data_IF_806572976674
#
_entry.id   IF_806572976674
#
_cell.length_a   1.000
_cell.length_b   1.000
_cell.length_c   1.000
_cell.angle_alpha   90.00
_cell.angle_beta   90.00
_cell.angle_gamma   90.00
#
_symmetry.space_group_name_H-M   'P 1'
#
loop_
_entity.id
_entity.type
_entity.pdbx_description
1 polymer ?
#
# COMPACT_ATOMS: atom_id res chain seq x y z
N UNK A 1 -17.51 -27.53 6.52
CA UNK A 1 -17.52 -25.94 6.37
C UNK A 1 -16.51 -25.20 6.05
N UNK A 2 -17.28 -24.46 5.56
CA UNK A 2 -16.74 -23.34 4.08
C UNK A 2 -15.76 -22.46 4.95
N UNK A 3 -14.49 -21.76 4.26
CA UNK A 3 -13.64 -21.20 4.99
C UNK A 3 -13.90 -19.98 5.51
N UNK A 4 -13.61 -19.26 6.55
CA UNK A 4 -13.99 -18.35 7.27
C UNK A 4 -13.54 -16.80 6.30
N UNK A 5 -14.04 -16.44 5.97
CA UNK A 5 -14.34 -15.01 4.92
C UNK A 5 -12.50 -14.42 5.04
N UNK A 6 -11.56 -14.28 3.90
CA UNK A 6 -10.52 -13.95 4.33
C UNK A 6 -11.01 -12.04 4.32
N UNK A 7 -10.07 -11.68 5.68
CA UNK A 7 -10.81 -10.51 5.46
C UNK A 7 -9.43 -9.65 5.03
N UNK A 8 -8.19 -9.99 4.80
CA UNK A 8 -6.77 -9.80 4.32
C UNK A 8 -5.57 -10.50 4.66
N UNK A 9 -4.35 -9.81 4.63
CA UNK A 9 -3.10 -10.45 5.11
C UNK A 9 -2.54 -8.89 5.62
N UNK A 10 -1.96 -10.15 7.03
CA UNK A 10 -1.10 -8.96 7.39
C UNK A 10 0.42 -9.23 7.66
N UNK A 11 1.27 -8.31 7.63
CA UNK A 11 2.83 -8.24 7.88
C UNK A 11 3.11 -7.54 8.89
N UNK A 12 4.49 -8.11 9.29
CA UNK A 12 5.43 -7.22 10.28
C UNK A 12 6.61 -7.67 9.95
N UNK A 13 7.01 -6.40 10.05
CA UNK A 13 8.56 -5.72 9.71
C UNK A 13 9.41 -6.31 10.87
N UNK A 14 10.35 -6.84 10.94
CA UNK A 14 11.63 -6.91 11.91
C UNK A 14 12.91 -6.21 11.34
N UNK A 15 13.79 -5.74 11.85
CA UNK A 15 15.10 -5.26 11.68
C UNK A 15 16.13 -6.38 11.10
N UNK A 16 16.76 -6.56 10.63
CA UNK A 16 17.49 -7.73 10.39
C UNK A 16 18.50 -7.63 11.71
N UNK A 17 18.97 -6.42 12.24
CA UNK A 17 20.03 -7.05 12.54
C UNK A 17 19.72 -6.77 14.35
N UNK A 18 18.60 -6.50 14.99
CA UNK A 18 18.46 -7.03 16.34
C UNK A 18 17.03 -8.12 16.49
N UNK A 19 16.86 -8.18 15.10
CA UNK A 19 15.18 -8.97 15.25
C UNK A 19 14.19 -7.85 15.65
N UNK A 20 14.01 -6.93 15.84
CA UNK A 20 13.12 -6.33 16.93
C UNK A 20 11.98 -5.85 15.56
N UNK A 21 10.83 -5.53 16.29
CA UNK A 21 9.85 -4.83 14.67
C UNK A 21 9.59 -3.72 15.12
N UNK A 22 9.97 -3.17 13.37
CA UNK A 22 9.86 -2.08 13.10
C UNK A 22 8.47 -1.31 12.76
N UNK A 23 6.97 -2.09 12.14
CA UNK A 23 6.15 -1.33 12.17
C UNK A 23 5.05 -3.01 11.44
N UNK A 24 3.96 -2.87 11.45
CA UNK A 24 3.21 -3.90 10.70
C UNK A 24 2.28 -2.92 9.85
N UNK A 25 1.85 -3.89 8.96
CA UNK A 25 0.61 -3.49 7.77
C UNK A 25 0.02 -4.25 7.70
N UNK A 26 -1.18 -3.78 7.31
CA UNK A 26 -2.39 -4.75 7.05
C UNK A 26 -2.85 -4.52 5.42
N UNK A 27 -3.21 -5.72 4.58
CA UNK A 27 -3.41 -5.42 3.08
C UNK A 27 -4.70 -6.10 3.19
N UNK A 28 -5.92 -5.54 2.42
CA UNK A 28 -7.19 -5.72 2.03
C UNK A 28 -7.57 -5.46 0.76
N UNK A 29 -8.48 -5.79 0.04
CA UNK A 29 -9.34 -5.08 -1.30
C UNK A 29 -10.49 -4.33 -0.48
N UNK A 30 -10.39 -3.29 -1.01
CA UNK A 30 -11.80 -1.75 -0.35
C UNK A 30 -11.85 -1.42 -1.50
N UNK A 31 -13.42 -1.26 -1.52
CA UNK A 31 -14.15 0.08 -2.89
C UNK A 31 -14.18 1.07 -1.96
N UNK A 32 -13.78 2.42 -2.57
CA UNK A 32 -13.85 3.77 -1.69
C UNK A 32 -15.65 4.15 -2.02
N UNK A 33 -15.95 4.87 -1.11
CA UNK A 33 -17.38 5.58 -1.46
C UNK A 33 -17.42 6.38 -3.12
N UNK A 34 -18.38 5.88 -4.26
CA UNK A 34 -18.42 6.29 -5.18
C UNK A 34 -17.32 5.60 -6.89
N UNK A 35 -16.28 4.83 -5.79
CA UNK A 35 -15.59 3.95 -6.78
C UNK A 35 -16.26 3.07 -7.77
N UNK A 36 -16.00 2.70 -9.12
CA UNK A 36 -16.10 1.81 -9.89
C UNK A 36 -15.41 0.56 -9.98
N UNK A 37 -14.47 0.62 -9.29
CA UNK A 37 -13.62 -0.41 -8.63
C UNK A 37 -12.84 -0.41 -7.15
N UNK A 38 -12.64 -1.75 -6.81
CA UNK A 38 -11.88 -1.79 -5.85
C UNK A 38 -10.29 -1.22 -6.00
N UNK A 39 -9.42 -0.80 -4.86
CA UNK A 39 -8.31 -0.48 -4.69
C UNK A 39 -7.69 -1.81 -3.33
N UNK A 40 -6.69 -1.68 -3.73
CA UNK A 40 -5.63 -2.09 -2.66
C UNK A 40 -5.52 -1.34 -1.84
N UNK A 41 -6.04 -2.01 -0.02
CA UNK A 41 -6.08 -0.96 0.62
C UNK A 41 -4.93 -1.42 1.35
N UNK A 42 -3.99 -0.43 1.97
CA UNK A 42 -2.57 -0.91 3.16
C UNK A 42 -3.13 -0.18 4.46
N UNK A 43 -2.83 -0.63 5.66
CA UNK A 43 -3.10 -0.18 6.52
C UNK A 43 -1.84 0.14 7.16
N UNK A 44 -1.09 0.84 7.80
CA UNK A 44 -0.38 1.06 8.92
C UNK A 44 -0.70 1.76 10.25
N UNK A 45 -0.76 0.68 11.56
CA UNK A 45 -1.26 1.13 12.42
C UNK A 45 -0.46 2.26 13.32
N UNK A 46 -1.04 3.23 13.77
CA UNK A 46 -0.01 4.10 14.93
C UNK A 46 -1.23 4.26 16.04
N UNK A 47 -0.30 5.10 17.37
CA UNK A 47 -0.33 4.97 18.56
C UNK A 47 -2.12 5.52 18.80
N UNK A 48 -2.56 6.49 18.29
CA UNK A 48 -3.76 7.14 18.00
C UNK A 48 -4.22 7.41 16.50
N UNK A 49 -4.31 6.38 15.78
CA UNK A 49 -5.02 6.29 14.58
C UNK A 49 -3.90 5.33 13.70
N UNK A 50 -3.67 5.90 12.31
CA UNK A 50 -3.49 4.71 11.21
C UNK A 50 -2.61 5.72 9.91
N UNK A 51 -1.81 5.39 8.94
CA UNK A 51 -1.69 5.63 7.80
C UNK A 51 -2.61 4.45 6.87
N UNK A 52 -3.10 5.09 6.15
CA UNK A 52 -4.50 4.57 5.13
C UNK A 52 -3.76 4.79 3.79
N UNK A 53 -3.57 3.56 3.31
CA UNK A 53 -2.79 3.82 1.63
C UNK A 53 -3.69 3.08 0.62
N UNK A 54 -4.94 3.82 -0.33
CA UNK A 54 -5.47 3.22 -1.38
C UNK A 54 -4.44 3.35 -3.02
N UNK A 55 -4.17 1.87 -3.23
CA UNK A 55 -3.86 2.33 -4.37
C UNK A 55 -4.18 1.30 -5.31
N UNK A 56 -4.44 2.66 -6.12
CA UNK A 56 -4.83 2.08 -7.64
C UNK A 56 -4.47 1.13 -8.74
N UNK A 57 -5.33 -0.26 -8.87
CA UNK A 57 -4.40 -1.28 -9.48
C UNK A 57 -4.91 -0.46 -11.11
N UNK A 58 -3.58 -1.54 -11.91
CA UNK A 58 -3.75 -0.88 -13.22
C UNK A 58 -2.90 -2.23 -14.23
N UNK A 59 -3.03 -2.93 -15.30
CA UNK A 59 -2.49 -3.60 -15.58
C UNK A 59 -1.92 -2.91 -17.13
N UNK A 60 -0.93 -3.07 -17.10
CA UNK A 60 0.13 -2.00 -18.16
C UNK A 60 0.24 -2.98 -18.99
N UNK A 61 0.31 -2.44 -20.71
CA UNK A 61 1.17 -3.58 -21.67
C UNK A 61 2.09 -4.17 -21.58
N UNK A 62 2.02 -5.68 -21.69
CA UNK A 62 2.80 -6.35 -21.85
C UNK A 62 2.70 -7.20 -20.43
N UNK A 63 1.51 -7.51 -19.82
CA UNK A 63 0.78 -7.80 -18.89
C UNK A 63 1.12 -7.35 -17.08
N UNK A 64 2.29 -6.66 -17.02
CA UNK A 64 2.81 -5.77 -15.76
C UNK A 64 1.54 -5.26 -14.46
N UNK A 65 1.53 -5.73 -13.70
CA UNK A 65 0.68 -4.84 -12.54
C UNK A 65 1.46 -3.52 -12.10
N UNK A 66 0.65 -2.15 -12.18
CA UNK A 66 1.36 -1.13 -11.73
C UNK A 66 -0.09 -0.62 -10.28
N UNK A 67 0.38 -0.64 -9.00
CA UNK A 67 -0.35 -0.39 -7.89
C UNK A 67 0.17 1.59 -7.95
N UNK A 68 -0.45 2.30 -7.93
CA UNK A 68 -0.48 3.80 -7.47
C UNK A 68 -1.18 4.32 -6.32
N UNK A 69 -0.84 5.29 -5.64
CA UNK A 69 -1.32 6.58 -4.42
C UNK A 69 -1.08 7.47 -5.65
N UNK A 70 -2.23 8.05 -6.39
CA UNK A 70 -1.84 9.18 -7.15
C UNK A 70 -2.24 10.18 -6.22
N UNK A 71 -1.69 11.76 -6.86
CA UNK A 71 -2.30 12.64 -6.42
C UNK A 71 -4.09 13.00 -6.24
N UNK A 72 -4.54 13.26 -5.67
CA UNK A 72 -6.33 13.64 -5.98
C UNK A 72 -7.22 14.42 -4.67
N UNK A 73 -8.36 14.69 -5.30
CA UNK A 73 -9.23 14.90 -3.92
C UNK A 73 -9.02 14.10 -2.28
N UNK A 74 -9.86 14.51 -1.52
CA UNK A 74 -10.31 13.88 -0.75
C UNK A 74 -11.77 12.71 -0.75
N UNK A 75 -11.15 11.58 -0.89
CA UNK A 75 -11.83 10.13 -0.92
C UNK A 75 -11.74 9.91 -2.09
N UNK A 76 -10.74 9.93 -2.73
CA UNK A 76 -9.94 9.23 -4.03
C UNK A 76 -8.91 8.08 -3.37
N UNK A 77 -8.40 7.59 -4.36
CA UNK A 77 -7.43 6.72 -4.98
C UNK A 77 -5.80 7.49 -4.16
N UNK A 78 -4.79 7.25 -2.89
CA UNK A 78 -4.28 8.19 -2.30
C UNK A 78 -3.62 7.39 -0.65
N UNK A 79 -3.19 8.59 -0.23
CA UNK A 79 -2.37 8.16 1.08
C UNK A 79 -3.09 9.40 2.38
N UNK A 80 -3.65 8.47 3.49
CA UNK A 80 -4.27 9.39 4.90
C UNK A 80 -3.66 9.36 5.82
N UNK A 81 -3.82 10.09 6.86
CA UNK A 81 -3.89 9.68 8.44
C UNK A 81 -5.13 9.97 8.59
N UNK A 82 -5.16 9.50 9.37
CA UNK A 82 -6.50 9.14 10.31
C UNK A 82 -6.23 8.96 11.87
N UNK A 83 -6.71 9.75 12.66
CA UNK A 83 -6.34 9.87 14.05
C UNK A 83 -7.59 9.81 14.87
N UNK A 84 -7.69 8.90 15.96
CA UNK A 84 -9.13 9.52 16.80
C UNK A 84 -8.66 9.79 18.23
N UNK A 85 -9.27 10.80 18.31
CA UNK A 85 -9.19 11.64 19.06
C UNK A 85 -10.80 11.93 19.75
N UNK A 86 -10.84 12.03 21.32
CA UNK A 86 -12.05 12.43 22.11
C UNK A 86 -13.37 11.55 21.35
N UNK A 87 -13.57 10.35 20.84
CA UNK A 87 -14.78 9.42 20.19
C UNK A 87 -14.70 10.26 19.02
N UNK A 88 -14.22 11.67 18.34
CA UNK A 88 -14.02 11.45 16.99
C UNK A 88 -12.56 11.51 15.64
N UNK A 89 -13.72 10.65 14.80
CA UNK A 89 -12.43 10.31 13.85
C UNK A 89 -12.02 11.37 12.94
N UNK A 90 -10.60 11.71 12.85
CA UNK A 90 -10.53 12.70 11.46
C UNK A 90 -9.66 12.20 10.78
N UNK A 91 -9.59 12.70 9.43
CA UNK A 91 -8.23 12.01 7.92
C UNK A 91 -8.48 13.39 7.93
N UNK A 92 -6.74 13.19 7.32
CA UNK A 92 -6.52 14.46 6.17
C UNK A 92 -5.75 13.31 5.17
N UNK A 93 -6.05 13.91 3.94
CA UNK A 93 -5.20 13.11 2.68
C UNK A 93 -3.58 13.61 3.06
N UNK A 94 -2.70 13.09 2.64
CA UNK A 94 -1.46 13.37 2.73
C UNK A 94 -0.69 13.60 1.22
N UNK A 95 0.55 14.42 1.39
CA UNK A 95 1.11 14.56 -0.27
C UNK A 95 1.73 13.27 -0.19
N UNK A 96 1.95 11.99 -0.07
CA UNK A 96 2.13 10.80 -0.30
C UNK A 96 2.05 10.27 -1.76
N UNK A 97 2.68 9.90 -2.65
CA UNK A 97 2.73 9.26 -3.47
C UNK A 97 3.32 7.82 -4.09
N UNK A 98 2.77 6.82 -4.31
CA UNK A 98 3.66 6.01 -4.21
C UNK A 98 3.83 4.86 -5.48
N UNK A 99 4.25 4.67 -6.39
CA UNK A 99 3.84 3.96 -7.37
C UNK A 99 5.28 2.48 -7.26
N UNK A 100 4.17 1.09 -7.36
CA UNK A 100 4.69 0.03 -7.34
C UNK A 100 4.78 -0.49 -9.33
N UNK A 101 5.38 -0.87 -9.67
CA UNK A 101 5.52 -1.47 -10.81
C UNK A 101 6.19 -3.07 -10.55
N UNK A 102 5.13 -4.14 -10.81
CA UNK A 102 5.61 -5.77 -10.50
C UNK A 102 5.27 -6.36 -11.94
N UNK A 103 6.62 -6.83 -12.33
CA UNK A 103 6.78 -7.14 -13.77
C UNK A 103 7.28 -8.60 -13.46
N UNK A 104 7.45 -9.31 -14.64
CA UNK A 104 8.61 -10.25 -14.63
C UNK A 104 9.59 -9.65 -15.91
N UNK A 105 10.89 -10.15 -15.46
CA UNK A 105 11.65 -9.93 -16.43
C UNK A 105 12.18 -10.68 -17.82
N UNK A 106 12.82 -10.62 -18.58
CA UNK A 106 12.97 -11.60 -19.85
C UNK A 106 13.71 -12.58 -18.81
N UNK A 107 14.60 -12.70 -17.50
CA UNK A 107 15.09 -14.21 -16.76
C UNK A 107 13.92 -14.82 -16.42
N UNK A 108 12.62 -14.43 -16.34
CA UNK A 108 11.39 -14.78 -16.23
C UNK A 108 11.08 -14.82 -14.20
N UNK A 109 12.20 -13.81 -14.20
CA UNK A 109 12.17 -13.31 -12.47
C UNK A 109 11.02 -11.96 -11.84
N UNK A 110 10.03 -12.63 -11.12
CA UNK A 110 9.30 -11.22 -9.96
C UNK A 110 9.90 -10.22 -9.28
N UNK A 111 9.68 -8.92 -10.41
CA UNK A 111 10.63 -7.60 -10.19
C UNK A 111 9.24 -6.64 -9.86
N UNK A 112 10.10 -5.69 -9.09
CA UNK A 112 9.13 -3.91 -8.60
C UNK A 112 10.29 -3.40 -8.65
N UNK A 113 9.62 -2.24 -9.58
CA UNK A 113 10.31 -1.05 -9.62
C UNK A 113 9.37 0.04 -8.55
N UNK A 114 9.33 0.33 -7.32
CA UNK A 114 8.69 1.09 -6.38
C UNK A 114 8.96 2.30 -6.40
N UNK A 115 8.58 3.47 -6.31
CA UNK A 115 9.28 4.83 -6.26
C UNK A 115 8.02 5.36 -5.28
N UNK A 116 8.49 6.23 -4.11
CA UNK A 116 8.04 7.29 -3.35
C UNK A 116 8.30 8.41 -3.49
N UNK A 117 7.22 9.37 -3.30
CA UNK A 117 7.51 11.05 -3.88
C UNK A 117 6.65 11.32 -2.49
N UNK A 118 7.43 12.71 -1.93
CA UNK A 118 6.72 12.99 -1.02
C UNK A 118 6.34 14.79 -1.69
N UNK A 119 5.07 15.35 -2.02
CA UNK A 119 4.97 16.01 -3.05
C UNK A 119 5.44 16.19 -4.13
N UNK A 120 6.16 16.51 -5.17
CA UNK A 120 6.86 16.48 -6.21
C UNK A 120 8.56 15.87 -5.96
N UNK A 121 8.74 15.49 -4.91
CA UNK A 121 9.86 15.59 -4.15
C UNK A 121 10.25 13.75 -4.45
N UNK A 122 11.27 13.03 -5.02
CA UNK A 122 12.30 11.95 -4.95
C UNK A 122 12.92 11.40 -3.55
N UNK A 123 11.82 10.83 -2.73
CA UNK A 123 12.10 9.96 -1.44
C UNK A 123 12.54 9.14 -1.55
N UNK A 124 12.63 8.27 -1.93
CA UNK A 124 12.89 6.73 -2.58
C UNK A 124 12.78 5.64 -3.66
N UNK A 125 13.42 5.48 -3.93
CA UNK A 125 13.65 4.35 -5.37
C UNK A 125 14.22 2.97 -5.02
N UNK A 126 13.44 1.99 -5.04
CA UNK A 126 13.83 0.67 -5.33
C UNK A 126 13.62 0.31 -6.05
N UNK A 127 14.35 -1.04 -6.54
CA UNK A 127 14.17 -1.96 -7.48
C UNK A 127 14.36 -3.22 -6.47
N UNK A 128 13.83 -4.29 -6.64
CA UNK A 128 13.79 -5.79 -6.24
C UNK A 128 13.14 -6.92 -6.43
N UNK A 129 13.75 -8.14 -6.67
CA UNK A 129 13.17 -9.20 -7.19
C UNK A 129 11.98 -9.49 -5.76
N UNK A 130 11.03 -10.25 -6.13
CA UNK A 130 10.01 -10.78 -5.10
C UNK A 130 10.56 -12.57 -5.32
N UNK A 131 10.59 -12.99 -4.74
CA UNK A 131 10.48 -14.58 -3.80
C UNK A 131 9.47 -15.13 -2.98
N UNK A 132 9.59 -16.25 -3.17
CA UNK A 132 8.10 -16.53 -2.88
C UNK A 132 8.98 -17.22 -1.12
N UNK A 133 8.19 -16.42 0.20
CA UNK A 133 8.63 -17.18 1.52
C UNK A 133 9.21 -18.95 1.30
N UNK A 134 10.39 -19.30 1.55
CA UNK A 134 10.17 -20.70 1.94
C UNK A 134 9.13 -21.33 2.93
#
# INVERSE_FOLDING_TARGET
MLPAPRWGAAWLRTLKATGEWVFSGAYSARRLPGADRSSVHVTFPLESGNVQVFLRPRVLPGGALELASPSGRFGSDGAYVTVSENGQAHAARVPLHETFRVFVDDEGTLRTDHHLKLWSASVLRLHYKLVRAA
#
